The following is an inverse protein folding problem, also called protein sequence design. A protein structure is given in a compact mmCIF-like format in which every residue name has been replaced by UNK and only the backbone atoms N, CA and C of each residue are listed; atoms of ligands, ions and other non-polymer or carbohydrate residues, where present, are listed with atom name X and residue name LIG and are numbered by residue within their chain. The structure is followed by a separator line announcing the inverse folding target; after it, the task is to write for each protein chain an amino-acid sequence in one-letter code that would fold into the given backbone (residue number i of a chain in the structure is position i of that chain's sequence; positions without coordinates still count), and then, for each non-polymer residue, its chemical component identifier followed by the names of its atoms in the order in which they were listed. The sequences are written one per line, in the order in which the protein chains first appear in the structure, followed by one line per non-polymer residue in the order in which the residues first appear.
data_IF_120288866154
#
_entry.id   IF_120288866154
#
_cell.length_a   1.000
_cell.length_b   1.000
_cell.length_c   1.000
_cell.angle_alpha   90.00
_cell.angle_beta   90.00
_cell.angle_gamma   90.00
#
_symmetry.space_group_name_H-M   'P 1'
#
loop_
_entity.id
_entity.type
_entity.pdbx_description
1 polymer ?
#
# COMPACT_ATOMS: atom_id res chain seq x y z
N UNK A 1 22.42 20.37 6.57
CA UNK A 1 23.47 21.71 7.10
C UNK A 1 23.55 22.85 5.75
N UNK A 2 22.69 23.92 6.03
CA UNK A 2 23.13 24.64 4.65
C UNK A 2 24.03 25.46 4.65
N UNK A 3 24.85 25.64 3.40
CA UNK A 3 26.03 26.06 2.93
C UNK A 3 25.73 27.87 2.52
N UNK A 4 26.30 28.44 3.58
CA UNK A 4 25.51 30.20 2.66
C UNK A 4 27.19 30.27 1.60
N UNK A 5 26.57 31.47 1.12
CA UNK A 5 27.71 32.14 0.11
C UNK A 5 27.59 33.46 0.07
N UNK A 6 28.67 34.81 0.01
CA UNK A 6 28.27 35.85 0.17
C UNK A 6 28.45 36.59 -1.66
N UNK A 7 27.49 37.75 -1.59
CA UNK A 7 27.89 38.64 -2.84
C UNK A 7 27.73 39.95 -2.80
N UNK A 8 27.82 40.44 -3.64
CA UNK A 8 28.09 41.94 -3.55
C UNK A 8 27.23 42.83 -2.81
N UNK A 9 26.09 42.20 -2.04
CA UNK A 9 24.79 43.23 -1.84
C UNK A 9 23.98 42.11 -0.97
N UNK A 10 24.84 41.09 -0.39
CA UNK A 10 24.32 39.85 0.27
C UNK A 10 24.54 38.62 0.45
N UNK A 11 23.86 37.99 1.72
CA UNK A 11 24.13 36.41 1.69
C UNK A 11 22.80 35.45 0.98
N UNK A 12 23.33 34.52 0.04
CA UNK A 12 22.82 33.47 -0.59
C UNK A 12 22.88 31.86 0.08
N UNK A 13 21.94 31.38 0.46
CA UNK A 13 22.35 29.69 0.67
C UNK A 13 22.19 28.76 -0.66
N UNK A 14 23.22 27.95 -0.38
CA UNK A 14 22.97 27.30 -1.47
C UNK A 14 22.92 25.70 -0.56
N UNK A 15 22.38 24.86 -1.95
CA UNK A 15 21.34 23.43 -1.53
C UNK A 15 20.16 23.29 -0.96
N UNK A 16 19.67 22.58 -1.86
CA UNK A 16 18.21 22.35 -1.95
C UNK A 16 17.84 21.50 -0.83
N UNK A 17 16.10 21.64 0.13
CA UNK A 17 16.58 21.41 1.28
C UNK A 17 15.93 19.84 1.30
N UNK A 18 16.64 18.48 0.94
CA UNK A 18 16.84 17.30 1.00
C UNK A 18 18.10 16.42 -0.12
N UNK A 19 18.15 15.16 0.23
CA UNK A 19 19.38 14.67 -0.64
C UNK A 19 19.43 14.67 -2.59
N UNK A 20 20.81 15.24 -2.41
CA UNK A 20 20.71 15.47 -4.13
C UNK A 20 21.33 14.18 -4.30
N UNK A 21 20.82 14.02 -5.37
CA UNK A 21 21.07 12.81 -6.61
C UNK A 21 22.42 13.30 -7.69
N UNK A 22 23.78 12.67 -7.04
CA UNK A 22 24.72 12.83 -8.44
C UNK A 22 24.36 11.99 -9.79
N UNK A 23 24.37 12.57 -10.71
CA UNK A 23 23.59 12.43 -12.10
C UNK A 23 24.72 12.29 -13.04
N UNK A 24 24.96 10.93 -13.48
CA UNK A 24 26.17 11.30 -14.69
C UNK A 24 25.51 12.11 -16.11
N UNK A 25 26.06 12.84 -16.50
CA UNK A 25 25.99 14.13 -17.50
C UNK A 25 26.89 13.69 -19.28
N UNK A 26 26.11 13.83 -20.12
CA UNK A 26 26.74 13.60 -20.93
C UNK A 26 26.40 14.65 -22.51
N UNK A 27 27.26 14.69 -23.01
CA UNK A 27 27.65 15.97 -23.79
C UNK A 27 26.18 15.27 -25.50
N UNK A 28 25.41 15.80 -25.58
CA UNK A 28 24.37 16.14 -26.74
C UNK A 28 25.32 16.51 -28.07
N UNK A 29 24.87 15.85 -29.29
CA UNK A 29 24.93 16.53 -30.60
C UNK A 29 25.27 17.83 -30.81
N UNK A 30 24.21 18.45 -30.22
CA UNK A 30 24.00 20.11 -30.39
C UNK A 30 24.76 20.55 -29.37
N UNK A 31 25.74 19.99 -28.55
CA UNK A 31 27.03 20.04 -28.01
C UNK A 31 26.65 20.92 -26.54
N UNK A 32 25.07 20.62 -26.20
CA UNK A 32 24.79 20.78 -24.54
C UNK A 32 24.81 19.49 -23.19
N UNK A 33 25.07 19.51 -22.08
CA UNK A 33 25.39 18.85 -21.09
C UNK A 33 23.75 18.47 -20.84
N UNK A 34 23.26 17.12 -20.78
CA UNK A 34 22.25 16.88 -20.24
C UNK A 34 22.62 15.45 -19.14
N UNK A 35 21.56 15.31 -18.61
CA UNK A 35 21.58 14.13 -17.99
C UNK A 35 20.83 12.64 -18.72
N UNK A 36 21.79 12.08 -18.47
CA UNK A 36 21.23 10.69 -19.51
C UNK A 36 20.59 9.83 -18.32
N UNK A 37 19.55 9.67 -18.90
CA UNK A 37 18.74 8.58 -18.11
C UNK A 37 19.69 7.12 -18.04
N UNK A 38 20.02 6.67 -17.02
CA UNK A 38 20.43 5.90 -16.75
C UNK A 38 19.63 4.60 -17.03
N UNK A 39 19.43 3.94 -18.16
CA UNK A 39 18.63 3.11 -18.53
C UNK A 39 17.19 3.37 -19.52
N UNK A 40 17.60 3.33 -20.95
CA UNK A 40 17.49 2.84 -21.76
C UNK A 40 17.03 1.22 -22.19
N UNK A 41 17.63 0.50 -21.94
CA UNK A 41 17.51 -0.91 -21.27
C UNK A 41 15.83 -1.49 -21.15
N UNK A 42 14.95 -1.39 -21.36
CA UNK A 42 14.18 -2.19 -20.82
C UNK A 42 13.18 -1.33 -19.50
N UNK A 43 11.85 -0.94 -20.07
CA UNK A 43 10.97 -1.27 -18.75
C UNK A 43 10.84 -2.17 -17.71
N UNK A 44 11.10 -1.42 -16.60
CA UNK A 44 10.91 -2.61 -15.54
C UNK A 44 9.30 -2.85 -15.52
N UNK A 45 9.09 -4.43 -15.89
CA UNK A 45 7.28 -4.40 -15.77
C UNK A 45 7.47 -4.32 -14.03
N UNK A 46 6.73 -3.73 -14.06
CA UNK A 46 6.60 -3.66 -12.29
C UNK A 46 4.67 -4.35 -12.15
N UNK A 47 5.25 -5.52 -11.92
CA UNK A 47 4.29 -6.36 -11.49
C UNK A 47 3.89 -6.87 -9.96
N UNK A 48 3.23 -6.07 -8.95
CA UNK A 48 2.87 -6.26 -7.88
C UNK A 48 2.38 -7.60 -7.59
N UNK A 49 2.60 -8.36 -7.10
CA UNK A 49 1.59 -9.53 -6.13
C UNK A 49 0.88 -9.18 -4.99
N UNK A 50 -0.67 -9.34 -4.62
CA UNK A 50 -1.02 -8.88 -4.05
C UNK A 50 -1.44 -10.15 -3.12
N UNK A 51 -0.89 -10.54 -1.96
CA UNK A 51 -1.80 -11.50 -1.36
C UNK A 51 -2.49 -11.00 0.09
N UNK A 52 -3.83 -11.02 -0.56
CA UNK A 52 -5.02 -10.64 1.05
C UNK A 52 -5.15 -11.67 1.71
N UNK A 53 -5.26 -11.54 2.44
CA UNK A 53 -5.75 -12.58 4.01
C UNK A 53 -6.83 -11.85 4.24
N UNK A 54 -8.40 -12.24 3.86
CA UNK A 54 -9.13 -11.85 4.97
C UNK A 54 -9.30 -12.50 6.74
N UNK A 55 -9.13 -11.85 7.50
CA UNK A 55 -9.36 -11.95 9.16
C UNK A 55 -10.53 -11.58 9.92
N UNK A 56 -11.86 -12.41 9.88
CA UNK A 56 -13.09 -12.01 10.34
C UNK A 56 -13.44 -12.49 11.38
N UNK A 57 -12.76 -11.26 12.73
CA UNK A 57 -13.36 -11.79 13.75
C UNK A 57 -14.19 -10.68 14.95
N UNK A 58 -15.21 -10.63 13.82
CA UNK A 58 -16.12 -9.87 14.38
C UNK A 58 -15.72 -8.37 15.04
N UNK A 59 -14.76 -7.94 14.83
CA UNK A 59 -14.54 -6.73 15.33
C UNK A 59 -14.98 -4.93 14.50
N UNK A 60 -15.21 -5.26 13.43
CA UNK A 60 -15.71 -4.34 12.31
C UNK A 60 -17.77 -4.47 12.20
N UNK A 61 -18.37 -5.36 12.97
CA UNK A 61 -19.81 -5.65 12.72
C UNK A 61 -20.08 -6.59 11.69
N UNK A 62 -18.65 -7.50 11.52
CA UNK A 62 -18.98 -8.65 10.73
C UNK A 62 -19.24 -9.53 11.76
N UNK A 63 -20.18 -11.05 11.04
CA UNK A 63 -20.37 -11.48 11.63
C UNK A 63 -19.16 -12.73 12.11
N UNK A 64 -18.75 -12.90 13.17
CA UNK A 64 -17.58 -13.71 13.41
C UNK A 64 -18.15 -15.22 13.42
N UNK A 65 -17.00 -16.22 13.83
CA UNK A 65 -17.23 -17.57 13.78
C UNK A 65 -18.46 -18.16 14.50
N UNK A 66 -18.09 -17.23 16.04
CA UNK A 66 -19.27 -17.65 17.28
C UNK A 66 -20.50 -17.44 17.40
N UNK A 67 -20.32 -16.31 16.60
CA UNK A 67 -21.98 -15.93 16.16
C UNK A 67 -22.68 -16.71 14.98
N UNK A 68 -21.77 -17.08 14.02
CA UNK A 68 -22.57 -17.91 13.11
C UNK A 68 -22.51 -19.24 13.58
N UNK A 69 -21.56 -20.18 14.66
CA UNK A 69 -22.17 -21.07 15.42
C UNK A 69 -23.42 -21.12 16.32
N UNK A 70 -23.49 -20.00 17.08
CA UNK A 70 -24.97 -19.58 17.44
C UNK A 70 -26.04 -19.64 16.75
N UNK A 71 -25.83 -19.12 15.62
CA UNK A 71 -27.51 -18.48 14.57
C UNK A 71 -27.56 -20.22 14.37
N UNK A 72 -26.46 -20.85 13.94
CA UNK A 72 -26.44 -22.46 13.24
C UNK A 72 -27.39 -24.04 14.30
N UNK A 73 -26.62 -23.31 15.70
CA UNK A 73 -27.11 -23.83 16.88
C UNK A 73 -28.48 -23.85 16.86
N UNK A 74 -29.15 -22.34 16.85
CA UNK A 74 -30.31 -22.39 16.90
C UNK A 74 -30.89 -23.00 15.90
N UNK A 75 -30.46 -22.44 14.74
CA UNK A 75 -31.57 -23.54 13.27
C UNK A 75 -31.14 -24.76 13.60
N UNK A 76 -30.80 -25.44 13.60
CA UNK A 76 -30.10 -26.62 14.59
C UNK A 76 -31.41 -26.98 15.37
N UNK A 77 -31.71 -26.40 16.20
CA UNK A 77 -32.32 -26.72 17.90
C UNK A 77 -34.30 -26.54 17.25
N UNK A 78 -34.18 -25.09 16.70
CA UNK A 78 -35.61 -25.05 15.83
C UNK A 78 -36.35 -26.10 14.84
N UNK A 79 -35.12 -26.83 14.34
CA UNK A 79 -35.62 -28.02 13.54
C UNK A 79 -35.44 -29.27 14.16
N UNK A 80 -34.83 -29.46 14.75
CA UNK A 80 -35.04 -30.57 15.55
C UNK A 80 -36.57 -30.48 17.11
N UNK A 81 -36.73 -29.47 17.16
CA UNK A 81 -38.14 -29.00 18.05
C UNK A 81 -39.30 -29.42 17.26
N UNK A 82 -39.15 -28.49 15.87
CA UNK A 82 -40.53 -28.51 14.95
C UNK A 82 -40.31 -30.09 14.77
N UNK A 83 -39.54 -31.18 14.47
CA UNK A 83 -39.88 -32.61 13.80
C UNK A 83 -39.95 -33.01 15.48
N UNK A 84 -39.97 -32.97 16.74
CA UNK A 84 -40.23 -33.36 17.42
C UNK A 84 -41.86 -33.08 17.92
N UNK A 85 -41.93 -31.82 17.34
CA UNK A 85 -43.21 -31.42 17.97
C UNK A 85 -44.43 -32.37 16.90
N UNK A 86 -43.83 -32.29 15.78
CA UNK A 86 -44.94 -33.02 14.51
C UNK A 86 -45.16 -34.80 14.52
N UNK A 87 -44.09 -35.03 15.94
CA UNK A 87 -44.21 -36.24 15.95
C UNK A 87 -44.87 -36.83 16.97
N UNK A 88 -45.67 -35.55 17.88
CA UNK A 88 -46.33 -35.71 19.23
C UNK A 88 -47.63 -35.39 18.87
N UNK A 89 -48.18 -34.96 17.92
CA UNK A 89 -49.61 -35.20 17.22
C UNK A 89 -49.24 -36.02 16.29
#
# INVERSE_FOLDING_TARGET
RPTFFAFAKGAGVMGEAGPEAILPLRRGADGKLGVVAAGSGGMAMFAPEYNIEIHNDAGNGQIGPQALQAVYNIGKKAAIDFWQQQSRD
#
